data_IF_796516711216
#
_entry.id   IF_796516711216
#
_cell.length_a   1.000
_cell.length_b   1.000
_cell.length_c   1.000
_cell.angle_alpha   90.00
_cell.angle_beta   90.00
_cell.angle_gamma   90.00
#
_symmetry.space_group_name_H-M   'P 1'
#
loop_
_entity.id
_entity.type
_entity.pdbx_description
1 polymer ?
#
# COMPACT_ATOMS: atom_id res chain seq x y z
N UNK A 1 48.54 -12.54 11.54
CA UNK A 1 49.15 -12.59 10.69
C UNK A 1 49.47 -11.15 10.79
N UNK A 2 50.89 -10.75 10.63
CA UNK A 2 51.37 -9.06 10.83
C UNK A 2 50.96 -8.68 9.50
N UNK A 3 50.45 -7.16 9.49
CA UNK A 3 50.77 -6.15 8.53
C UNK A 3 51.41 -4.98 9.12
N UNK A 4 52.28 -4.29 8.53
CA UNK A 4 53.29 -3.62 8.60
C UNK A 4 52.60 -2.03 8.73
N UNK A 5 52.74 -1.43 10.14
CA UNK A 5 52.22 -0.02 10.38
C UNK A 5 53.63 1.45 9.41
N UNK A 6 53.22 1.29 8.13
CA UNK A 6 53.99 2.97 8.00
C UNK A 6 53.80 3.90 8.57
N UNK A 7 54.17 4.90 9.50
CA UNK A 7 53.75 6.38 9.28
C UNK A 7 54.54 6.81 8.65
N UNK A 8 53.47 7.86 7.94
CA UNK A 8 54.31 9.16 6.97
C UNK A 8 53.12 10.31 7.61
N UNK A 9 54.50 11.34 8.45
CA UNK A 9 54.51 12.78 8.55
C UNK A 9 52.86 13.43 8.61
N UNK A 10 52.90 14.20 9.91
CA UNK A 10 51.80 15.23 10.44
C UNK A 10 51.43 15.82 9.08
N UNK A 11 50.38 16.68 8.67
CA UNK A 11 50.10 17.91 8.51
C UNK A 11 48.85 18.12 8.97
N UNK A 12 49.22 19.25 9.72
CA UNK A 12 48.18 19.65 10.83
C UNK A 12 46.68 20.61 10.23
N UNK A 13 45.52 19.03 10.72
CA UNK A 13 44.48 20.00 10.91
C UNK A 13 43.12 18.95 11.53
N UNK A 14 43.03 18.90 12.93
CA UNK A 14 41.80 17.72 13.93
C UNK A 14 40.81 18.31 13.52
N UNK A 15 40.17 17.23 12.03
CA UNK A 15 39.15 16.63 12.19
C UNK A 15 39.63 15.27 12.57
N UNK A 16 38.85 14.88 13.46
CA UNK A 16 38.81 13.67 14.09
C UNK A 16 37.71 13.31 13.01
N UNK A 17 38.13 12.57 12.01
CA UNK A 17 37.33 11.58 11.03
C UNK A 17 37.45 10.26 11.80
N UNK A 18 36.67 10.34 12.43
CA UNK A 18 36.24 8.79 13.11
C UNK A 18 36.02 7.81 11.85
N UNK A 19 36.54 6.31 11.57
CA UNK A 19 35.75 5.97 10.60
C UNK A 19 34.56 5.29 11.50
N UNK A 20 33.48 5.45 10.28
CA UNK A 20 32.35 5.21 10.40
C UNK A 20 32.46 3.72 10.27
N UNK A 21 31.83 2.53 11.03
CA UNK A 21 31.68 1.49 9.94
C UNK A 21 31.01 1.26 9.32
N UNK A 22 31.74 0.83 8.08
CA UNK A 22 31.14 0.03 6.69
C UNK A 22 30.34 -0.70 7.50
N UNK A 23 29.01 -0.22 7.93
CA UNK A 23 27.67 -0.98 8.39
C UNK A 23 27.43 -1.75 6.86
N UNK A 24 27.50 -2.92 6.69
CA UNK A 24 26.65 -3.58 5.28
C UNK A 24 25.23 -3.26 5.54
N UNK A 25 24.69 -2.72 4.40
CA UNK A 25 22.94 -2.73 4.42
C UNK A 25 22.65 -3.98 4.58
N UNK A 26 21.62 -3.70 5.75
CA UNK A 26 20.70 -5.02 6.26
C UNK A 26 20.68 -5.77 4.88
N UNK A 27 21.39 -7.37 4.96
CA UNK A 27 21.01 -7.85 3.94
C UNK A 27 19.62 -8.59 3.68
N UNK A 28 18.97 -7.91 2.70
CA UNK A 28 17.83 -8.43 2.69
C UNK A 28 17.10 -10.00 2.54
N UNK A 29 16.82 -10.45 3.61
CA UNK A 29 16.36 -12.19 4.07
C UNK A 29 14.98 -12.20 2.74
N UNK A 30 14.24 -10.63 2.06
CA UNK A 30 13.25 -11.57 1.29
C UNK A 30 13.38 -11.71 -0.21
N UNK A 31 13.35 -13.32 0.01
CA UNK A 31 13.57 -13.67 -1.62
C UNK A 31 12.40 -13.06 -2.40
N UNK A 32 13.24 -12.75 -3.76
CA UNK A 32 13.12 -12.05 -4.40
C UNK A 32 11.28 -12.55 -5.21
N UNK A 33 10.18 -11.79 -5.65
CA UNK A 33 8.57 -12.46 -5.83
C UNK A 33 7.76 -12.77 -4.53
N UNK A 34 8.50 -12.55 -3.23
CA UNK A 34 7.74 -12.61 -2.03
C UNK A 34 6.80 -11.23 -1.48
N UNK A 35 5.58 -11.81 -1.23
CA UNK A 35 5.02 -10.44 -0.74
C UNK A 35 6.02 -9.70 0.66
N UNK A 36 5.92 -8.60 0.26
CA UNK A 36 6.70 -7.72 1.12
C UNK A 36 5.43 -6.43 1.32
N UNK A 37 5.60 -5.84 3.01
CA UNK A 37 5.16 -4.95 3.52
C UNK A 37 4.97 -3.65 2.50
N UNK A 38 4.02 -2.94 2.77
CA UNK A 38 4.42 -1.47 1.61
C UNK A 38 3.20 -0.42 2.42
N UNK A 39 3.96 0.97 2.05
CA UNK A 39 3.27 1.60 3.59
C UNK A 39 2.12 2.08 2.86
N UNK A 40 1.04 2.12 4.00
CA UNK A 40 -0.45 2.14 3.33
C UNK A 40 -0.51 4.05 2.39
N UNK A 41 -0.19 4.34 3.13
CA UNK A 41 -0.08 6.09 2.35
C UNK A 41 0.63 5.98 0.82
N UNK A 42 1.42 5.18 0.56
CA UNK A 42 2.09 4.47 -0.76
C UNK A 42 0.95 5.15 -2.17
N UNK A 43 1.18 5.85 -3.05
CA UNK A 43 0.09 5.95 -4.15
C UNK A 43 -0.91 4.99 -4.83
N UNK A 44 0.29 4.06 -4.81
CA UNK A 44 -0.17 2.36 -5.70
C UNK A 44 -1.11 2.10 -4.44
N UNK A 45 -0.93 1.40 -3.39
CA UNK A 45 -1.77 1.11 -2.67
C UNK A 45 -3.35 2.02 -2.42
N UNK A 46 -2.92 3.18 -2.18
CA UNK A 46 -4.42 4.13 -2.48
C UNK A 46 -4.77 3.61 -3.70
N UNK A 47 -4.36 3.69 -4.66
CA UNK A 47 -4.78 3.39 -5.88
C UNK A 47 -5.65 2.06 -6.11
N UNK A 48 -4.92 0.67 -5.50
CA UNK A 48 -5.28 -0.43 -5.38
C UNK A 48 -6.72 -0.23 -4.68
N UNK A 49 -6.55 0.46 -3.25
CA UNK A 49 -7.98 0.12 -2.35
C UNK A 49 -8.69 0.46 -3.08
N UNK A 50 -8.74 1.83 -3.72
CA UNK A 50 -10.24 2.20 -4.84
C UNK A 50 -10.17 0.83 -5.96
N UNK A 51 -9.86 0.98 -6.52
CA UNK A 51 -10.47 -0.62 -7.32
C UNK A 51 -10.97 -2.03 -7.01
N UNK A 52 -10.42 -1.84 -5.36
CA UNK A 52 -11.14 -2.81 -4.47
C UNK A 52 -12.80 -2.31 -4.18
N UNK A 53 -12.34 -1.24 -4.01
CA UNK A 53 -13.88 -0.24 -3.39
C UNK A 53 -14.72 -0.53 -4.89
N UNK A 54 -14.37 -0.07 -6.14
CA UNK A 54 -15.15 -0.40 -7.12
C UNK A 54 -15.74 -1.73 -7.46
N UNK A 55 -14.85 -2.71 -7.44
CA UNK A 55 -15.36 -3.98 -7.83
C UNK A 55 -16.29 -4.53 -6.20
N UNK A 56 -15.89 -3.88 -5.08
CA UNK A 56 -17.09 -4.34 -4.17
C UNK A 56 -18.61 -3.09 -4.36
N UNK A 57 -18.62 -2.39 -4.48
CA UNK A 57 -19.68 -1.54 -5.03
C UNK A 57 -20.48 -2.15 -6.36
N UNK A 58 -19.40 -2.86 -7.14
CA UNK A 58 -20.37 -3.10 -8.97
C UNK A 58 -20.63 -4.54 -8.24
N UNK A 59 -20.41 -5.48 -7.31
CA UNK A 59 -21.26 -6.85 -7.23
C UNK A 59 -22.20 -6.65 -5.54
N UNK A 60 -22.17 -6.16 -4.90
CA UNK A 60 -23.03 -5.10 -4.39
C UNK A 60 -24.53 -4.74 -4.22
N UNK A 61 -25.39 -5.50 -3.82
CA UNK A 61 -26.51 -4.89 -3.85
C UNK A 61 -26.96 -3.46 -3.09
N UNK A 62 -26.04 -3.34 -2.41
CA UNK A 62 -26.48 -1.46 -1.43
C UNK A 62 -26.87 -0.67 -2.60
N UNK A 63 -27.94 0.18 -1.72
CA UNK A 63 -28.31 1.17 -2.52
C UNK A 63 -27.52 1.86 -2.52
N UNK A 64 -26.42 2.15 -1.38
CA UNK A 64 -25.28 3.35 -1.76
C UNK A 64 -24.16 3.09 -2.27
N UNK A 65 -23.19 3.69 -2.39
CA UNK A 65 -21.64 3.41 -3.02
C UNK A 65 -21.29 3.43 -0.78
N UNK A 66 -20.31 2.72 -1.17
CA UNK A 66 -18.87 2.48 -0.15
C UNK A 66 -17.60 2.97 -0.69
N UNK A 67 -17.06 3.61 0.03
CA UNK A 67 -15.96 4.57 0.26
C UNK A 67 -14.87 4.13 1.37
N UNK A 68 -13.52 3.72 0.99
CA UNK A 68 -12.33 3.39 1.68
C UNK A 68 -12.39 4.32 2.89
N UNK A 69 -12.29 3.89 3.95
CA UNK A 69 -11.90 5.17 4.81
C UNK A 69 -10.89 4.70 5.75
N UNK A 70 -10.14 3.44 5.42
CA UNK A 70 -8.74 3.40 6.37
C UNK A 70 -8.19 2.04 5.61
N UNK A 71 -6.73 2.23 4.88
CA UNK A 71 -6.17 1.12 4.77
C UNK A 71 -5.55 0.64 5.63
N UNK A 72 -5.66 -0.74 6.42
CA UNK A 72 -5.34 -1.16 7.99
C UNK A 72 -3.79 -1.90 7.44
N UNK A 73 -3.81 -2.52 6.33
CA UNK A 73 -2.18 -3.19 5.89
C UNK A 73 -2.58 -3.37 4.11
N UNK A 74 -0.68 -3.64 4.15
CA UNK A 74 -0.87 -3.49 2.63
C UNK A 74 0.34 -4.40 2.39
N UNK A 75 0.25 -5.05 1.41
CA UNK A 75 1.40 -5.89 0.91
C UNK A 75 1.52 -5.65 -0.62
N UNK A 76 2.82 -6.13 -0.89
CA UNK A 76 2.94 -5.78 -2.64
C UNK A 76 3.90 -6.99 -2.73
N UNK A 77 3.28 -7.70 -4.08
CA UNK A 77 4.11 -8.62 -4.60
C UNK A 77 4.38 -8.44 -5.97
N UNK A 78 5.66 -8.38 -6.94
CA UNK A 78 5.89 -8.01 -8.00
C UNK A 78 6.08 -9.39 -8.58
N UNK A 79 5.09 -9.52 -9.64
CA UNK A 79 4.86 -10.91 -10.50
C UNK A 79 4.30 -10.90 -11.62
N UNK A 80 4.98 -10.60 -12.69
CA UNK A 80 4.54 -9.45 -13.96
C UNK A 80 3.32 -8.60 -13.67
N UNK A 81 3.60 -7.93 -12.87
CA UNK A 81 3.06 -7.11 -12.37
C UNK A 81 3.08 -6.93 -11.17
N UNK A 82 2.21 -5.58 -10.50
CA UNK A 82 2.25 -5.56 -8.74
C UNK A 82 0.78 -6.26 -8.60
N UNK A 83 0.91 -6.99 -7.67
CA UNK A 83 -0.14 -7.16 -6.94
C UNK A 83 -0.31 -6.97 -5.80
N UNK A 84 -1.26 -6.07 -5.28
CA UNK A 84 -1.28 -5.80 -3.97
C UNK A 84 -2.43 -6.89 -3.36
N UNK A 85 -1.95 -6.39 -2.01
CA UNK A 85 -3.05 -7.53 -0.77
C UNK A 85 -3.14 -6.26 0.24
N UNK A 86 -4.22 -6.19 0.36
CA UNK A 86 -5.19 -5.17 1.15
C UNK A 86 -6.03 -5.50 1.49
N UNK A 87 -5.89 -4.91 3.52
CA UNK A 87 -6.98 -4.92 4.22
C UNK A 87 -7.76 -3.37 4.45
N UNK A 88 -8.58 -3.17 4.05
CA UNK A 88 -9.13 -1.76 3.53
C UNK A 88 -10.76 -2.06 4.99
N UNK A 89 -10.61 -1.27 5.80
CA UNK A 89 -11.95 -0.57 5.96
C UNK A 89 -12.64 0.41 5.52
N UNK A 90 -13.95 0.05 4.48
CA UNK A 90 -14.93 0.83 3.52
C UNK A 90 -16.09 1.13 4.69
N UNK A 91 -16.78 2.36 4.02
CA UNK A 91 -17.78 2.97 4.39
C UNK A 91 -18.59 3.41 3.67
N UNK A 92 -20.42 2.81 3.89
CA UNK A 92 -21.27 3.43 3.48
C UNK A 92 -21.43 5.41 3.09
N UNK A 93 -21.51 5.51 1.82
CA UNK A 93 -21.63 6.97 1.48
C UNK A 93 -23.23 7.51 1.26
N UNK A 94 -23.16 8.52 1.30
CA UNK A 94 -24.53 8.99 1.26
C UNK A 94 -24.89 9.41 -0.55
N UNK A 95 -23.99 8.81 -1.62
CA UNK A 95 -24.54 8.76 -2.79
C UNK A 95 -25.26 7.63 -2.78
N UNK A 96 -25.95 7.59 -3.89
CA UNK A 96 -26.37 6.05 -4.25
C UNK A 96 -25.98 5.58 -5.69
N UNK A 97 -26.17 4.85 -5.95
CA UNK A 97 -25.48 3.66 -6.91
C UNK A 97 -25.95 4.89 -8.45
N UNK A 98 -26.94 5.14 -8.63
CA UNK A 98 -27.94 5.33 -9.87
C UNK A 98 -27.33 7.10 -9.82
N UNK A 99 -26.71 7.15 -9.24
CA UNK A 99 -26.66 8.66 -9.25
C UNK A 99 -24.76 9.18 -10.05
N UNK A 100 -24.45 7.87 -10.82
CA UNK A 100 -23.14 7.84 -11.30
C UNK A 100 -22.33 8.87 -10.54
N UNK A 101 -22.02 9.08 -9.19
CA UNK A 101 -21.44 10.22 -8.20
C UNK A 101 -19.75 9.47 -8.22
N UNK A 102 -18.97 10.31 -8.32
CA UNK A 102 -17.74 10.47 -8.24
C UNK A 102 -17.27 10.00 -6.79
N UNK A 103 -16.50 8.76 -6.53
CA UNK A 103 -16.49 8.22 -4.68
C UNK A 103 -15.51 9.60 -3.85
N UNK A 104 -14.89 10.59 -4.49
CA UNK A 104 -14.02 11.58 -4.32
C UNK A 104 -15.24 12.55 -4.11
N UNK A 105 -16.27 12.68 -4.21
CA UNK A 105 -17.46 14.31 -4.05
C UNK A 105 -18.11 12.94 -2.84
N UNK A 106 -18.20 11.71 -2.40
CA UNK A 106 -19.40 11.46 -1.62
C UNK A 106 -19.02 10.69 -0.42
N UNK A 107 -19.23 12.10 0.63
CA UNK A 107 -19.36 12.19 2.17
C UNK A 107 -19.62 10.73 2.37
N UNK A 108 -19.01 9.92 3.62
CA UNK A 108 -20.02 9.07 4.64
C UNK A 108 -20.64 9.75 5.31
N UNK A 109 -21.83 8.47 5.11
CA UNK A 109 -23.19 8.38 5.96
C UNK A 109 -23.23 9.03 7.49
N UNK A 110 -23.91 10.30 7.82
CA UNK A 110 -23.65 10.72 9.03
C UNK A 110 -24.78 9.86 10.48
N UNK A 111 -26.09 9.64 9.18
CA UNK A 111 -27.23 8.94 10.03
C UNK A 111 -26.77 7.89 10.83
N UNK A 112 -27.13 7.64 12.28
CA UNK A 112 -26.27 6.29 12.74
C UNK A 112 -27.10 4.67 12.24
N UNK A 113 -28.27 5.32 11.95
CA UNK A 113 -29.32 3.88 11.32
C UNK A 113 -28.67 3.97 9.98
N UNK A 114 -28.54 4.23 9.64
CA UNK A 114 -27.53 3.99 7.91
C UNK A 114 -26.39 3.87 7.15
N UNK A 115 -25.17 4.16 8.96
CA UNK A 115 -23.79 3.60 9.14
C UNK A 115 -23.79 2.47 9.12
N UNK A 116 -23.03 1.93 7.69
CA UNK A 116 -22.38 0.68 7.97
C UNK A 116 -20.89 0.65 7.45
N UNK A 117 -20.01 0.23 7.98
CA UNK A 117 -18.61 -0.16 7.89
C UNK A 117 -18.86 -2.03 7.69
N UNK A 118 -17.01 -1.97 7.28
CA UNK A 118 -16.95 -3.46 6.69
C UNK A 118 -15.25 -3.57 6.20
N UNK A 119 -15.18 -4.69 6.83
CA UNK A 119 -13.66 -4.67 6.38
C UNK A 119 -13.83 -5.76 5.83
N UNK A 120 -12.61 -4.73 4.27
CA UNK A 120 -12.40 -5.86 3.09
C UNK A 120 -11.11 -6.58 3.19
N UNK A 121 -10.49 -7.60 2.75
CA UNK A 121 -9.79 -8.41 1.89
C UNK A 121 -9.73 -7.83 0.53
N UNK A 122 -9.08 -7.13 -0.23
CA UNK A 122 -8.92 -7.44 -1.56
C UNK A 122 -7.29 -7.64 -2.08
N UNK A 123 -7.76 -8.53 -3.33
CA UNK A 123 -6.29 -8.47 -3.83
C UNK A 123 -6.15 -8.05 -5.07
N UNK A 124 -5.52 -6.94 -5.66
CA UNK A 124 -5.60 -6.19 -6.83
C UNK A 124 -4.42 -6.40 -7.59
N UNK A 125 -4.49 -6.67 -8.79
CA UNK A 125 -3.53 -7.18 -9.75
C UNK A 125 -3.04 -5.97 -10.73
N UNK A 126 -2.45 -5.15 -10.99
CA UNK A 126 -1.90 -3.98 -11.63
C UNK A 126 -0.64 -4.42 -12.50
N UNK A 127 -1.11 -3.99 -13.92
CA UNK A 127 -0.06 -4.51 -14.73
C UNK A 127 0.25 -2.70 -15.26
N UNK A 128 0.80 -1.90 -15.27
CA UNK A 128 1.20 -0.36 -15.50
C UNK A 128 1.47 -0.28 -16.79
N UNK A 129 2.59 -1.43 -17.54
CA UNK A 129 2.78 -1.39 -19.02
C UNK A 129 1.68 -1.58 -20.13
N UNK A 130 0.55 -1.89 -19.57
CA UNK A 130 -0.65 -2.62 -20.32
C UNK A 130 -1.97 -1.94 -19.69
N UNK A 131 -2.33 -1.03 -19.07
CA UNK A 131 -3.15 -0.03 -18.66
C UNK A 131 -4.07 -1.52 -17.58
N UNK A 132 -3.87 -2.67 -17.55
CA UNK A 132 -4.41 -3.53 -16.94
C UNK A 132 -5.08 -3.77 -15.41
N UNK A 133 -6.21 -3.95 -15.27
CA UNK A 133 -5.80 -4.08 -13.43
C UNK A 133 -6.68 -5.29 -13.45
N UNK A 134 -6.55 -6.36 -12.57
CA UNK A 134 -7.29 -7.22 -12.41
C UNK A 134 -7.40 -7.50 -10.34
N UNK A 135 -9.20 -7.97 -10.44
CA UNK A 135 -9.35 -7.84 -9.26
C UNK A 135 -9.91 -9.02 -8.64
N UNK A 136 -9.02 -10.40 -8.84
CA UNK A 136 -9.29 -11.90 -8.47
C UNK A 136 -9.83 -11.83 -6.98
N UNK A 137 -9.69 -11.12 -5.69
CA UNK A 137 -10.51 -11.62 -4.89
C UNK A 137 -10.92 -10.11 -4.32
N UNK A 138 -12.18 -9.94 -3.51
CA UNK A 138 -13.03 -8.89 -3.12
C UNK A 138 -14.00 -9.47 -2.07
N UNK A 139 -13.42 -9.42 -0.92
CA UNK A 139 -14.25 -10.08 0.27
C UNK A 139 -14.06 -9.19 1.39
N UNK A 140 -15.67 -9.14 2.07
CA UNK A 140 -15.91 -7.95 2.78
C UNK A 140 -16.70 -8.69 3.92
N UNK A 141 -16.97 -7.93 5.46
CA UNK A 141 -17.25 -8.72 6.13
C UNK A 141 -17.93 -7.77 7.37
#
# INVERSE_FOLDING_TARGET
SSHPFRPLMCFTLMFCVVPVPNVPPPHSTVRPGSPVPVNTNNPGVRKAARFGVYRYNNSSNDLFLFKESQIKKAMVQIVRGLKYMLHVEIKRTVCEKRDHSSLDRCHFQRNKNMQRTLRCYFEVWITPWTHKVHIPVAHCH
#
